data_IF_381104029730
#
_entry.id   IF_381104029730
#
_cell.length_a   1.000
_cell.length_b   1.000
_cell.length_c   1.000
_cell.angle_alpha   90.00
_cell.angle_beta   90.00
_cell.angle_gamma   90.00
#
_symmetry.space_group_name_H-M   'P 1'
#
loop_
_entity.id
_entity.type
_entity.pdbx_description
1 polymer ?
#
# COMPACT_ATOMS: atom_id res chain seq x y z
N UNK A 1 -26.72 -86.20 30.46
CA UNK A 1 -26.27 -85.26 29.68
C UNK A 1 -27.16 -84.59 29.30
N UNK A 2 -27.00 -83.08 29.43
CA UNK A 2 -28.01 -82.21 29.22
C UNK A 2 -27.33 -81.55 28.31
N UNK A 3 -27.52 -80.57 26.87
CA UNK A 3 -27.46 -80.15 26.58
C UNK A 3 -27.76 -78.87 26.73
N UNK A 4 -27.09 -77.41 26.50
CA UNK A 4 -27.55 -76.10 27.31
C UNK A 4 -27.57 -75.88 25.55
N UNK A 5 -28.36 -75.23 24.73
CA UNK A 5 -27.81 -74.13 23.18
C UNK A 5 -28.14 -73.21 23.95
N UNK A 6 -27.00 -72.13 23.78
CA UNK A 6 -26.74 -70.80 23.57
C UNK A 6 -27.32 -69.83 22.59
N UNK A 7 -28.49 -69.29 22.73
CA UNK A 7 -29.17 -68.62 21.91
C UNK A 7 -28.08 -67.47 21.77
N UNK A 8 -27.54 -67.09 20.76
CA UNK A 8 -26.65 -65.58 20.63
C UNK A 8 -27.55 -64.78 20.35
N UNK A 9 -28.09 -63.79 20.26
CA UNK A 9 -28.75 -62.52 20.43
C UNK A 9 -28.08 -61.52 19.35
N UNK A 10 -27.91 -61.57 18.15
CA UNK A 10 -27.28 -60.52 17.54
C UNK A 10 -28.02 -58.83 17.27
N UNK A 11 -27.88 -58.19 17.95
CA UNK A 11 -28.59 -56.99 18.28
C UNK A 11 -27.66 -55.79 17.55
N UNK A 12 -28.52 -56.27 15.69
CA UNK A 12 -28.31 -54.96 15.01
C UNK A 12 -28.45 -53.56 15.14
N UNK A 13 -27.42 -52.66 15.59
CA UNK A 13 -27.67 -50.84 15.93
C UNK A 13 -27.91 -50.55 14.37
N UNK A 14 -28.81 -50.21 13.91
CA UNK A 14 -29.12 -49.56 12.75
C UNK A 14 -28.66 -47.80 13.12
N UNK A 15 -27.59 -47.69 12.54
CA UNK A 15 -27.05 -46.00 12.71
C UNK A 15 -28.08 -45.25 11.63
N UNK A 16 -29.11 -44.87 12.17
CA UNK A 16 -30.09 -43.89 11.27
C UNK A 16 -29.46 -42.54 11.11
N UNK A 17 -28.75 -42.48 9.74
CA UNK A 17 -28.25 -41.19 9.54
C UNK A 17 -29.40 -39.58 9.74
N UNK A 18 -29.29 -39.32 10.50
CA UNK A 18 -30.30 -37.86 10.87
C UNK A 18 -30.00 -36.83 9.39
N UNK A 19 -30.16 -37.10 8.36
CA UNK A 19 -29.86 -35.92 7.32
C UNK A 19 -30.46 -34.35 8.12
N UNK A 20 -29.33 -32.99 8.64
CA UNK A 20 -29.23 -32.27 9.22
C UNK A 20 -29.49 -31.50 7.72
N UNK A 21 -30.79 -31.03 8.55
CA UNK A 21 -31.33 -29.74 7.08
C UNK A 21 -30.50 -29.03 8.06
N UNK A 22 -29.69 -28.24 6.38
CA UNK A 22 -29.27 -26.92 6.78
C UNK A 22 -30.47 -25.80 6.06
N UNK A 23 -30.73 -25.60 7.65
CA UNK A 23 -31.33 -24.15 7.69
C UNK A 23 -30.82 -22.96 7.02
N UNK A 24 -30.80 -22.57 5.65
CA UNK A 24 -30.38 -21.27 4.98
C UNK A 24 -31.32 -20.27 5.59
N UNK A 25 -30.81 -19.40 6.51
CA UNK A 25 -30.97 -18.31 6.85
C UNK A 25 -31.12 -16.96 5.90
N UNK A 26 -32.44 -16.91 5.64
CA UNK A 26 -32.20 -15.66 5.06
C UNK A 26 -30.90 -14.27 5.20
N UNK A 27 -30.55 -14.28 4.25
CA UNK A 27 -29.48 -13.50 4.48
C UNK A 27 -30.02 -11.44 4.37
N UNK A 28 -30.64 -11.42 5.57
CA UNK A 28 -30.97 -9.92 5.94
C UNK A 28 -29.44 -9.00 5.54
N UNK A 29 -29.67 -8.68 4.30
CA UNK A 29 -29.00 -6.82 4.01
C UNK A 29 -29.17 -6.35 5.30
N UNK A 30 -27.85 -6.16 5.67
CA UNK A 30 -27.95 -5.06 6.70
C UNK A 30 -27.46 -3.72 5.89
N UNK A 31 -28.38 -3.02 6.12
CA UNK A 31 -28.39 -1.65 5.59
C UNK A 31 -27.47 -0.91 6.71
N UNK A 32 -26.20 -0.88 6.47
CA UNK A 32 -24.80 -0.15 7.27
C UNK A 32 -25.41 1.43 6.62
N UNK A 33 -25.53 2.50 6.98
CA UNK A 33 -25.53 3.96 6.79
C UNK A 33 -23.99 3.92 7.04
N UNK A 34 -23.87 3.70 5.95
CA UNK A 34 -22.13 4.72 5.61
C UNK A 34 -21.89 6.50 5.31
N UNK A 35 -23.39 6.89 5.68
CA UNK A 35 -23.41 8.64 5.47
C UNK A 35 -22.58 9.03 6.62
N UNK A 36 -22.13 8.58 7.62
CA UNK A 36 -21.00 9.19 9.10
C UNK A 36 -19.46 9.05 8.18
N UNK A 37 -19.49 8.33 7.59
CA UNK A 37 -18.04 7.63 7.19
C UNK A 37 -17.74 8.35 5.80
N UNK A 38 -18.48 8.48 4.94
CA UNK A 38 -18.07 9.41 3.66
C UNK A 38 -19.33 9.54 2.73
N UNK A 39 -18.96 10.50 1.78
CA UNK A 39 -19.95 10.15 1.03
C UNK A 39 -19.90 8.86 -0.23
N UNK A 40 -21.03 8.26 -0.40
CA UNK A 40 -21.36 7.18 -1.05
C UNK A 40 -20.66 7.18 -2.60
N UNK A 41 -20.86 8.28 -3.37
CA UNK A 41 -19.91 8.54 -4.52
C UNK A 41 -18.93 9.03 -4.39
N UNK A 42 -17.84 8.51 -5.47
CA UNK A 42 -16.64 9.73 -5.39
C UNK A 42 -16.74 11.23 -6.24
N UNK A 43 -17.84 11.18 -7.30
CA UNK A 43 -18.16 12.81 -7.80
C UNK A 43 -19.25 13.32 -6.89
N UNK A 44 -19.23 13.12 -5.67
CA UNK A 44 -20.12 13.94 -5.04
C UNK A 44 -19.10 14.76 -3.97
N UNK A 45 -17.35 14.32 -4.18
CA UNK A 45 -16.58 15.14 -3.44
C UNK A 45 -16.16 16.98 -4.10
N UNK A 46 -16.41 16.16 -5.69
CA UNK A 46 -16.33 17.61 -6.62
C UNK A 46 -15.13 17.53 -7.03
N UNK A 47 -14.52 16.69 -6.44
CA UNK A 47 -12.66 16.86 -6.75
C UNK A 47 -12.36 16.92 -8.59
N UNK A 48 -13.14 16.48 -9.17
CA UNK A 48 -12.42 16.32 -10.73
C UNK A 48 -13.95 16.45 -11.54
N UNK A 49 -13.60 17.27 -12.84
CA UNK A 49 -14.27 17.92 -13.26
C UNK A 49 -14.72 17.17 -14.99
N UNK A 50 -15.66 16.90 -15.53
CA UNK A 50 -16.27 16.22 -17.07
C UNK A 50 -16.51 14.80 -16.72
N UNK A 51 -16.06 14.06 -17.35
CA UNK A 51 -16.13 12.65 -17.64
C UNK A 51 -14.94 12.00 -16.38
N UNK A 52 -15.70 11.46 -15.43
CA UNK A 52 -14.53 10.91 -13.91
C UNK A 52 -13.82 10.34 -13.99
N UNK A 53 -13.43 9.43 -15.27
CA UNK A 53 -12.44 8.27 -15.40
C UNK A 53 -11.22 9.32 -15.75
N UNK A 54 -11.29 10.78 -16.58
CA UNK A 54 -10.22 11.44 -17.18
C UNK A 54 -9.12 11.98 -16.00
N UNK A 55 -9.59 11.95 -14.79
CA UNK A 55 -9.68 12.52 -13.36
C UNK A 55 -9.24 14.11 -13.67
N UNK A 56 -9.85 14.54 -14.44
CA UNK A 56 -9.56 16.06 -14.75
C UNK A 56 -9.57 16.94 -12.98
N UNK A 57 -8.91 17.47 -12.65
CA UNK A 57 -8.70 18.17 -11.42
C UNK A 57 -9.80 19.52 -11.44
N UNK A 58 -10.26 19.86 -10.26
CA UNK A 58 -11.14 21.03 -10.01
C UNK A 58 -9.85 21.93 -9.30
N UNK A 59 -10.36 23.25 -9.66
CA UNK A 59 -9.48 24.45 -9.14
C UNK A 59 -9.53 24.02 -7.53
N UNK A 60 -8.12 24.19 -7.02
CA UNK A 60 -8.00 23.53 -5.53
C UNK A 60 -7.11 22.73 -5.53
N UNK A 61 -6.96 21.57 -6.43
CA UNK A 61 -6.66 19.99 -6.51
C UNK A 61 -5.61 19.72 -7.37
N UNK A 62 -4.30 19.82 -6.99
CA UNK A 62 -2.93 20.02 -7.42
C UNK A 62 -2.73 18.21 -7.49
N UNK A 63 -2.32 17.72 -8.88
CA UNK A 63 -1.68 16.43 -9.11
C UNK A 63 -0.11 16.15 -8.79
N UNK A 64 0.22 15.65 -8.31
CA UNK A 64 1.64 15.10 -7.68
C UNK A 64 2.49 13.84 -7.61
N UNK A 65 3.26 13.96 -7.70
CA UNK A 65 3.88 12.58 -8.03
C UNK A 65 5.14 12.23 -6.95
N UNK A 66 5.60 10.98 -6.49
CA UNK A 66 6.77 10.73 -5.80
C UNK A 66 8.30 10.00 -6.23
N UNK A 67 9.12 10.35 -5.84
CA UNK A 67 10.17 10.18 -6.02
C UNK A 67 10.24 8.64 -6.20
N UNK A 68 9.62 8.06 -4.99
CA UNK A 68 10.00 6.55 -4.90
C UNK A 68 8.43 6.08 -4.50
N UNK A 69 8.12 5.25 -5.32
CA UNK A 69 6.55 5.06 -5.15
C UNK A 69 6.55 3.20 -4.05
N UNK A 70 5.58 3.32 -3.90
CA UNK A 70 4.98 2.17 -2.54
C UNK A 70 4.73 1.16 -3.96
N UNK A 71 5.41 -0.13 -3.98
CA UNK A 71 4.89 -1.52 -4.82
C UNK A 71 3.60 -1.99 -4.00
N UNK A 72 2.80 -1.69 -5.29
CA UNK A 72 1.29 -2.53 -5.62
C UNK A 72 0.48 -3.07 -6.57
N UNK A 73 1.27 -4.54 -6.86
CA UNK A 73 0.88 -5.20 -7.62
C UNK A 73 1.54 -4.54 -8.85
N UNK A 74 2.34 -3.79 -9.49
CA UNK A 74 2.50 -3.25 -10.66
C UNK A 74 1.44 -1.89 -10.61
N UNK A 75 0.31 -2.04 -9.83
CA UNK A 75 -0.95 -0.94 -10.05
C UNK A 75 0.22 0.46 -10.13
N UNK A 76 -0.40 1.45 -11.74
CA UNK A 76 -0.28 2.68 -11.45
C UNK A 76 -0.69 3.31 -10.87
N UNK A 77 -0.36 4.51 -10.18
CA UNK A 77 -1.06 5.40 -9.20
C UNK A 77 -0.93 7.28 -9.58
N UNK A 78 -1.81 7.76 -9.81
CA UNK A 78 -2.32 8.95 -9.97
C UNK A 78 -2.42 9.48 -8.67
N UNK A 79 -2.00 10.99 -8.10
CA UNK A 79 -2.15 11.33 -7.13
C UNK A 79 -2.90 13.01 -7.15
N UNK A 80 -3.34 13.50 -6.00
CA UNK A 80 -3.89 14.58 -6.09
C UNK A 80 -3.69 14.84 -4.62
N UNK A 81 -3.70 16.59 -4.45
CA UNK A 81 -3.74 16.72 -2.57
C UNK A 81 -4.96 18.32 -3.06
N UNK A 82 -5.89 18.34 -1.91
CA UNK A 82 -6.65 19.41 -1.81
C UNK A 82 -6.36 19.49 -0.52
N UNK A 83 -5.70 20.98 -0.17
CA UNK A 83 -5.95 21.66 0.71
C UNK A 83 -6.96 22.77 0.90
N UNK A 84 -7.70 22.83 2.04
CA UNK A 84 -8.50 23.99 2.53
C UNK A 84 -8.02 25.56 1.76
N UNK A 85 -8.72 26.32 1.18
CA UNK A 85 -8.14 28.21 0.86
C UNK A 85 -8.17 28.53 2.01
N UNK A 86 -6.70 29.03 1.77
CA UNK A 86 -6.04 29.93 2.48
C UNK A 86 -5.08 29.34 3.81
N UNK A 87 -5.35 27.71 4.02
CA UNK A 87 -4.31 27.34 4.32
C UNK A 87 -2.79 26.38 3.88
N UNK A 88 -2.51 26.58 4.50
CA UNK A 88 -0.79 26.06 3.88
C UNK A 88 -0.12 25.30 4.72
N UNK A 89 0.36 24.28 4.54
CA UNK A 89 1.36 23.13 5.30
C UNK A 89 2.77 23.60 5.19
N UNK A 90 3.10 23.70 6.58
CA UNK A 90 4.50 24.16 7.12
C UNK A 90 5.41 23.48 6.50
N UNK A 91 7.08 23.94 5.95
CA UNK A 91 7.55 22.80 5.31
C UNK A 91 8.20 22.05 6.30
N UNK A 92 8.52 20.71 5.92
CA UNK A 92 9.57 19.98 7.27
C UNK A 92 10.17 18.97 6.32
N UNK A 93 11.39 19.04 6.65
CA UNK A 93 11.97 18.35 5.67
C UNK A 93 12.52 16.63 6.38
N UNK A 94 11.92 16.39 7.83
CA UNK A 94 12.40 15.10 8.24
C UNK A 94 11.48 13.96 8.30
N UNK A 95 10.50 14.44 8.09
CA UNK A 95 9.07 13.85 7.90
C UNK A 95 7.62 13.81 6.74
N UNK A 96 6.93 13.16 6.83
CA UNK A 96 5.74 13.61 6.37
C UNK A 96 5.27 14.48 6.77
N UNK A 97 4.52 15.85 5.60
CA UNK A 97 4.04 16.88 6.23
C UNK A 97 2.84 16.88 7.19
N UNK A 98 3.11 18.09 8.00
CA UNK A 98 1.93 18.30 8.58
C UNK A 98 0.67 19.04 8.11
N UNK A 99 -0.62 18.47 7.87
CA UNK A 99 -1.45 18.96 6.58
C UNK A 99 -2.15 19.58 7.38
N UNK A 100 -3.05 20.38 7.06
CA UNK A 100 -3.70 21.09 8.01
C UNK A 100 -5.39 20.53 7.82
N UNK A 101 -6.20 20.78 8.96
CA UNK A 101 -7.25 20.33 9.06
C UNK A 101 -8.35 20.83 7.64
N UNK A 102 -9.18 19.61 7.15
CA UNK A 102 -10.05 19.58 6.08
C UNK A 102 -8.97 19.18 4.95
N UNK A 103 -8.02 19.08 4.88
CA UNK A 103 -6.85 18.29 3.64
C UNK A 103 -7.82 16.75 3.41
N UNK A 104 -7.13 16.98 2.26
CA UNK A 104 -7.44 15.42 1.49
C UNK A 104 -6.39 15.02 0.24
N UNK A 105 -5.56 14.36 0.83
CA UNK A 105 -4.80 13.07 -0.08
C UNK A 105 -5.43 12.61 -0.94
N UNK A 106 -5.67 12.07 -2.31
CA UNK A 106 -6.39 11.20 -3.69
C UNK A 106 -5.62 10.45 -3.91
N UNK A 107 -5.92 9.32 -4.23
CA UNK A 107 -4.59 8.29 -4.61
C UNK A 107 -5.81 7.29 -5.48
N UNK A 108 -5.37 7.34 -6.94
CA UNK A 108 -5.96 6.76 -7.64
C UNK A 108 -5.38 5.25 -8.21
N UNK A 109 -5.90 4.41 -8.27
CA UNK A 109 -4.86 2.85 -8.78
C UNK A 109 -5.64 2.45 -9.87
N UNK A 110 -4.66 2.65 -11.16
CA UNK A 110 -5.74 1.51 -12.08
C UNK A 110 -4.03 0.95 -13.23
N UNK A 111 -4.24 0.50 -14.29
CA UNK A 111 -3.71 -0.19 -15.10
C UNK A 111 -3.92 0.01 -16.51
N UNK A 112 -3.27 0.10 -17.55
CA UNK A 112 -2.83 0.26 -18.91
C UNK A 112 -3.26 -0.99 -19.18
N UNK A 113 -3.91 -1.60 -20.26
CA UNK A 113 -4.03 -2.57 -20.83
C UNK A 113 -2.75 -3.31 -21.22
N UNK A 114 -1.72 -2.39 -21.93
CA UNK A 114 -0.42 -2.25 -22.19
C UNK A 114 0.48 -1.40 -21.55
N UNK A 115 1.24 -2.04 -20.77
CA UNK A 115 2.23 -0.93 -20.26
C UNK A 115 3.43 -0.29 -21.44
N UNK A 116 3.69 -1.13 -22.81
CA UNK A 116 4.26 -0.08 -23.72
C UNK A 116 3.22 1.21 -24.21
N UNK A 117 1.92 0.60 -23.84
CA UNK A 117 1.00 2.21 -24.11
C UNK A 117 0.13 2.59 -23.04
N UNK A 118 1.13 3.53 -22.38
CA UNK A 118 0.30 3.73 -20.96
C UNK A 118 -0.71 4.22 -20.92
N UNK A 119 -0.91 5.69 -22.06
CA UNK A 119 -2.05 6.25 -21.88
C UNK A 119 -3.70 5.37 -22.71
N UNK A 120 -3.42 4.36 -23.33
CA UNK A 120 -4.32 3.58 -23.83
C UNK A 120 -4.89 2.60 -22.88
N UNK A 121 -6.35 2.37 -23.64
CA UNK A 121 -7.15 1.25 -22.89
C UNK A 121 -6.91 1.26 -21.10
N UNK A 122 -6.97 3.11 -20.12
CA UNK A 122 -7.19 2.65 -18.58
C UNK A 122 -7.83 2.03 -18.09
N UNK A 123 -7.53 1.34 -16.89
CA UNK A 123 -8.94 0.68 -15.96
C UNK A 123 -8.55 1.55 -14.74
N UNK A 124 -9.49 2.26 -14.21
CA UNK A 124 -9.18 2.85 -12.59
C UNK A 124 -10.06 1.65 -11.77
N UNK A 125 -9.41 1.20 -10.90
CA UNK A 125 -9.62 0.08 -10.45
C UNK A 125 -10.00 0.88 -8.75
N UNK A 126 -9.34 1.32 -7.88
CA UNK A 126 -9.81 1.93 -6.37
C UNK A 126 -9.13 3.66 -6.69
N UNK A 127 -10.12 4.40 -6.09
CA UNK A 127 -9.53 5.97 -5.62
C UNK A 127 -9.56 5.77 -4.01
N UNK A 128 -8.75 6.23 -3.53
CA UNK A 128 -8.30 6.13 -1.58
C UNK A 128 -8.53 7.55 -1.35
N UNK A 129 -8.99 8.04 -0.68
CA UNK A 129 -9.14 9.54 -0.21
C UNK A 129 -8.85 9.20 1.65
N UNK A 130 -7.79 10.06 1.87
CA UNK A 130 -7.40 10.09 3.17
C UNK A 130 -7.49 11.31 3.74
N UNK A 131 -8.71 11.59 4.57
CA UNK A 131 -9.16 13.13 4.70
C UNK A 131 -8.54 12.93 5.93
N UNK A 132 -8.75 14.25 6.36
CA UNK A 132 -7.92 15.28 7.61
C UNK A 132 -9.17 15.95 8.16
N UNK A 133 -9.72 14.95 9.54
CA UNK A 133 -11.28 15.91 9.72
C UNK A 133 -10.73 15.59 11.69
N UNK A 134 -10.23 17.17 11.87
CA UNK A 134 -10.23 16.92 13.24
C UNK A 134 -9.03 16.73 13.86
N UNK A 135 -7.67 17.25 12.71
CA UNK A 135 -6.91 16.32 13.46
C UNK A 135 -6.35 14.56 13.32
N UNK A 136 -7.46 14.03 12.95
CA UNK A 136 -7.63 12.34 13.03
C UNK A 136 -7.76 12.60 11.08
N UNK A 137 -6.86 11.77 10.81
CA UNK A 137 -7.33 11.11 9.29
C UNK A 137 -7.67 9.48 9.39
N UNK A 138 -8.78 9.87 8.42
CA UNK A 138 -9.87 8.67 7.61
C UNK A 138 -9.34 8.54 6.34
N UNK A 139 -9.43 7.30 5.90
CA UNK A 139 -9.27 6.42 5.29
C UNK A 139 -10.34 5.55 4.60
N UNK A 140 -10.56 6.24 3.01
CA UNK A 140 -11.94 5.98 2.35
C UNK A 140 -11.49 5.27 1.07
N UNK A 141 -11.89 3.97 1.12
CA UNK A 141 -11.64 3.30 -0.46
C UNK A 141 -12.80 3.21 -1.42
N UNK A 142 -12.65 3.77 -2.41
CA UNK A 142 -13.86 3.88 -3.49
C UNK A 142 -13.34 2.77 -4.92
N UNK A 143 -14.43 1.96 -4.76
CA UNK A 143 -14.09 0.98 -5.93
C UNK A 143 -14.73 1.68 -7.32
N UNK A 144 -14.48 1.73 -8.26
CA UNK A 144 -14.36 2.14 -9.88
C UNK A 144 -15.85 0.94 -10.20
N UNK A 145 -16.59 1.71 -10.99
CA UNK A 145 -17.59 0.46 -11.74
C UNK A 145 -16.88 0.15 -13.33
N UNK A 146 -17.90 -0.94 -13.87
CA UNK A 146 -16.88 -1.30 -14.73
C UNK A 146 -17.08 -0.49 -15.94
N UNK A 147 -18.11 0.12 -16.14
CA UNK A 147 -18.55 1.30 -16.58
C UNK A 147 -17.61 2.98 -16.92
N UNK A 148 -16.64 2.56 -16.06
CA UNK A 148 -16.07 3.33 -15.42
C UNK A 148 -16.17 4.60 -15.60
N UNK A 149 -17.41 4.64 -15.02
CA UNK A 149 -18.47 6.21 -14.99
C UNK A 149 -18.26 6.80 -13.61
N UNK A 150 -18.44 6.02 -12.29
CA UNK A 150 -18.72 6.52 -10.82
C UNK A 150 -17.61 5.10 -9.89
N UNK A 151 -16.99 6.05 -8.87
CA UNK A 151 -16.17 5.07 -7.75
C UNK A 151 -16.95 4.81 -6.62
N UNK A 152 -17.39 3.50 -5.99
CA UNK A 152 -18.31 3.79 -4.62
C UNK A 152 -17.27 3.32 -3.63
N UNK A 153 -18.00 3.89 -2.05
CA UNK A 153 -17.42 3.62 -1.15
C UNK A 153 -17.42 2.64 -0.63
N UNK A 154 -16.43 1.50 -0.85
CA UNK A 154 -16.34 0.22 -0.59
C UNK A 154 -15.80 -0.32 1.09
N UNK A 155 -16.48 -0.63 2.55
CA UNK A 155 -15.70 -0.49 3.49
C UNK A 155 -15.55 -2.19 4.27
N UNK A 156 -15.94 -2.58 3.39
CA UNK A 156 -15.12 -4.60 3.05
C UNK A 156 -14.47 -4.83 2.51
N UNK A 157 -13.44 -3.54 1.60
CA UNK A 157 -12.83 -4.43 0.41
C UNK A 157 -13.46 -4.78 -0.61
N UNK A 158 -12.44 -5.06 -1.86
CA UNK A 158 -12.98 -6.32 -2.50
C UNK A 158 -11.57 -6.91 -3.43
N UNK A 159 -11.80 -7.94 -3.69
CA UNK A 159 -10.74 -8.32 -4.97
C UNK A 159 -11.35 -8.48 -6.35
N UNK A 160 -10.30 -7.82 -7.40
CA UNK A 160 -10.69 -7.69 -8.44
C UNK A 160 -9.51 -8.38 -9.58
N UNK A 161 -9.81 -8.98 -10.55
CA UNK A 161 -8.72 -9.86 -11.22
C UNK A 161 -8.54 -8.43 -12.29
N UNK A 162 -7.13 -8.43 -12.16
CA UNK A 162 -6.45 -7.61 -13.43
C UNK A 162 -5.79 -8.60 -14.28
N UNK A 163 -5.47 -8.18 -15.42
CA UNK A 163 -4.96 -8.35 -16.82
C UNK A 163 -4.51 -7.49 -17.08
N UNK A 164 -2.95 -7.45 -17.75
CA UNK A 164 -2.73 -6.50 -18.36
C UNK A 164 -1.22 -7.14 -19.46
N UNK A 165 -0.94 -6.33 -20.54
CA UNK A 165 0.67 -6.90 -20.76
C UNK A 165 1.54 -6.04 -20.20
N UNK A 166 2.61 -6.80 -19.54
CA UNK A 166 3.68 -6.08 -18.99
C UNK A 166 4.88 -5.54 -20.13
N UNK A 167 5.81 -4.51 -19.96
CA UNK A 167 6.97 -3.71 -20.75
C UNK A 167 7.55 -5.05 -21.44
N UNK A 168 7.99 -6.77 -20.99
CA UNK A 168 7.89 -7.66 -21.31
C UNK A 168 7.37 -8.61 -22.65
N UNK A 169 6.23 -7.60 -22.84
CA UNK A 169 5.77 -8.10 -23.76
C UNK A 169 4.53 -9.72 -23.10
N UNK A 170 4.24 -9.91 -22.29
CA UNK A 170 3.78 -11.20 -21.17
C UNK A 170 2.37 -10.24 -20.79
N UNK A 171 1.83 -11.28 -21.17
CA UNK A 171 0.35 -11.20 -20.25
C UNK A 171 0.91 -11.78 -18.83
N UNK A 172 0.42 -10.60 -17.76
CA UNK A 172 0.30 -11.12 -16.41
C UNK A 172 -1.06 -10.89 -15.68
N UNK A 173 -1.23 -11.37 -15.04
CA UNK A 173 -3.16 -11.48 -14.13
C UNK A 173 -2.41 -11.65 -12.94
N UNK A 174 -3.36 -10.76 -12.02
CA UNK A 174 -3.20 -10.77 -10.53
C UNK A 174 -4.57 -9.83 -10.16
N UNK A 175 -4.99 -11.20 -9.09
CA UNK A 175 -6.20 -11.06 -7.90
C UNK A 175 -5.76 -9.59 -6.66
N UNK A 176 -5.97 -8.15 -7.39
CA UNK A 176 -5.49 -7.29 -7.52
C UNK A 176 -6.81 -7.13 -5.56
N UNK A 177 -5.85 -6.85 -4.69
CA UNK A 177 -6.57 -6.86 -3.37
C UNK A 177 -7.04 -5.23 -2.79
N UNK A 178 -8.73 -4.66 -3.10
CA UNK A 178 -8.95 -3.01 -2.39
C UNK A 178 -8.80 -3.91 -1.16
N UNK A 179 -8.23 -2.95 -0.29
CA UNK A 179 -8.30 -3.14 1.03
C UNK A 179 -9.74 -2.88 2.23
N UNK A 180 -10.00 -3.22 2.91
CA UNK A 180 -11.16 -2.99 3.94
C UNK A 180 -10.45 -1.84 4.92
N UNK A 181 -11.54 -1.14 5.35
CA UNK A 181 -11.03 0.18 6.60
C UNK A 181 -10.08 -0.48 7.40
N UNK A 182 -9.59 -1.64 8.29
CA UNK A 182 -9.46 -2.12 8.86
C UNK A 182 -7.74 -2.67 8.79
N UNK A 183 -7.68 -3.21 7.46
CA UNK A 183 -6.37 -2.98 6.52
C UNK A 183 -5.61 -1.81 6.24
N UNK A 184 -6.00 -0.76 6.00
CA UNK A 184 -6.11 0.63 5.72
C UNK A 184 -5.10 0.87 7.51
N UNK A 185 -5.64 0.86 8.24
CA UNK A 185 -4.80 1.36 9.72
C UNK A 185 -3.62 0.15 9.61
N UNK A 186 -3.65 -0.53 9.08
CA UNK A 186 -2.40 -1.43 9.43
C UNK A 186 -1.55 -0.89 8.65
N UNK A 187 -1.02 -0.50 7.43
CA UNK A 187 0.32 0.56 6.84
C UNK A 187 -0.01 2.26 7.36
N UNK A 188 -1.20 2.81 8.07
CA UNK A 188 -1.38 4.25 8.34
C UNK A 188 -1.08 4.54 9.87
N UNK A 189 -1.19 3.62 10.81
CA UNK A 189 -0.85 3.81 12.39
C UNK A 189 0.14 4.17 12.67
N UNK A 190 0.78 5.21 13.67
CA UNK A 190 1.38 5.58 14.25
C UNK A 190 1.59 5.43 15.94
N UNK A 191 1.76 5.50 16.49
CA UNK A 191 1.23 5.42 17.50
C UNK A 191 -0.16 4.62 17.76
N UNK A 192 -0.73 5.52 18.02
CA UNK A 192 -2.22 5.72 18.17
C UNK A 192 -2.88 6.58 17.19
N UNK A 193 -1.98 7.06 16.08
CA UNK A 193 -3.30 7.87 15.31
C UNK A 193 -2.92 7.08 13.63
N UNK A 194 -4.18 7.43 12.85
CA UNK A 194 -4.19 7.22 11.67
C UNK A 194 -3.33 8.71 11.16
N UNK A 195 -1.97 7.90 9.85
CA UNK A 195 -1.17 9.27 9.52
C UNK A 195 -0.75 8.63 8.02
N UNK A 196 -0.95 9.88 7.47
CA UNK A 196 -0.20 9.46 5.77
C UNK A 196 1.02 8.80 5.80
N UNK A 197 1.62 8.28 4.86
CA UNK A 197 2.70 7.55 4.56
C UNK A 197 3.62 8.51 4.18
N UNK A 198 2.75 9.54 3.06
CA UNK A 198 3.45 10.48 2.61
C UNK A 198 2.23 11.56 2.29
N UNK A 199 3.18 12.15 0.92
CA UNK A 199 4.22 13.00 0.73
C UNK A 199 4.92 13.72 2.03
N UNK A 200 6.12 13.50 1.86
CA UNK A 200 7.59 14.36 2.24
C UNK A 200 8.17 15.18 1.64
N UNK A 201 9.30 15.96 1.74
CA UNK A 201 9.86 17.35 1.29
C UNK A 201 10.76 16.22 0.46
N UNK A 202 11.39 15.24 0.84
CA UNK A 202 12.34 13.94 -0.11
C UNK A 202 11.71 13.43 -1.55
N UNK A 203 10.18 13.28 -0.95
CA UNK A 203 9.45 12.27 -2.23
C UNK A 203 8.76 13.87 -3.05
N UNK A 204 8.64 15.08 -2.57
CA UNK A 204 8.56 16.08 -3.69
C UNK A 204 9.06 16.61 -4.51
N UNK A 205 11.02 16.40 -4.01
CA UNK A 205 12.08 17.19 -4.68
C UNK A 205 11.84 16.82 -6.05
N UNK A 206 11.29 16.92 -6.73
CA UNK A 206 11.26 16.36 -8.05
C UNK A 206 10.28 17.21 -9.17
N UNK A 207 10.38 16.81 -10.68
CA UNK A 207 9.84 17.75 -11.22
C UNK A 207 8.20 17.03 -11.27
N UNK A 208 7.65 17.69 -11.81
CA UNK A 208 6.02 17.03 -12.28
C UNK A 208 5.99 18.18 -13.90
N UNK A 209 5.15 17.17 -14.65
CA UNK A 209 4.71 18.34 -15.77
C UNK A 209 3.32 18.51 -15.10
N UNK A 210 3.04 19.96 -15.18
CA UNK A 210 2.04 20.72 -14.61
C UNK A 210 1.32 21.52 -16.19
N UNK A 211 0.58 21.65 -16.40
CA UNK A 211 -0.69 22.34 -17.34
C UNK A 211 0.70 23.55 -17.90
N UNK A 212 1.58 24.14 -17.33
CA UNK A 212 2.04 25.13 -17.26
C UNK A 212 3.75 24.95 -17.65
N UNK A 213 3.67 23.67 -17.37
CA UNK A 213 5.22 23.09 -18.35
C UNK A 213 5.84 22.64 -16.76
N UNK A 214 6.98 21.99 -17.03
CA UNK A 214 8.02 20.80 -16.11
C UNK A 214 8.48 21.70 -14.92
N UNK A 215 7.96 21.15 -13.63
CA UNK A 215 8.56 22.09 -12.93
C UNK A 215 8.47 21.77 -11.19
N UNK A 216 9.89 22.12 -10.61
CA UNK A 216 9.71 21.19 -9.07
C UNK A 216 8.76 21.34 -8.35
N UNK A 217 8.07 20.30 -7.94
CA UNK A 217 6.65 20.57 -7.12
C UNK A 217 6.74 21.27 -5.54
N UNK A 218 7.90 20.97 -4.96
CA UNK A 218 7.71 21.73 -3.65
C UNK A 218 7.74 23.56 -4.06
N UNK A 219 8.32 24.04 -5.54
CA UNK A 219 8.17 25.44 -5.77
C UNK A 219 6.85 25.31 -6.30
N UNK A 220 6.29 24.35 -6.68
CA UNK A 220 4.60 24.49 -7.65
C UNK A 220 3.95 24.77 -6.48
N UNK A 221 4.01 23.76 -5.34
CA UNK A 221 3.17 24.34 -4.43
C UNK A 221 3.77 25.31 -3.38
N UNK A 222 4.63 25.97 -3.78
CA UNK A 222 4.64 27.33 -2.91
C UNK A 222 4.27 28.37 -3.99
N UNK A 223 4.11 28.31 -5.03
CA UNK A 223 3.54 29.31 -5.70
C UNK A 223 2.14 29.26 -5.67
N UNK A 224 1.71 28.08 -5.95
CA UNK A 224 0.08 27.83 -5.16
C UNK A 224 -0.76 27.91 -3.90
N UNK A 225 0.36 28.33 -2.67
CA UNK A 225 0.12 28.93 -1.72
C UNK A 225 -0.45 27.39 -0.90
N UNK A 226 0.32 26.42 -1.35
CA UNK A 226 -0.09 24.80 -0.58
C UNK A 226 0.86 24.66 0.57
N UNK A 227 1.85 25.77 0.84
CA UNK A 227 3.46 25.22 1.38
C UNK A 227 3.91 26.42 1.22
N UNK A 228 4.60 26.66 2.76
CA UNK A 228 5.41 28.05 2.96
C UNK A 228 6.55 27.73 3.84
N UNK A 229 7.60 28.23 3.70
CA UNK A 229 8.71 28.05 4.25
C UNK A 229 9.95 27.05 3.59
N UNK A 230 9.61 26.85 2.01
CA UNK A 230 10.69 26.17 1.59
C UNK A 230 11.55 26.64 1.30
N UNK A 231 13.14 25.38 1.54
CA UNK A 231 14.47 26.76 1.40
C UNK A 231 14.53 26.31 0.40
N UNK A 232 16.28 26.69 -0.34
CA UNK A 232 16.54 26.09 -1.48
C UNK A 232 16.61 24.75 -1.91
N UNK A 233 16.25 24.56 -2.97
CA UNK A 233 15.86 23.14 -3.35
C UNK A 233 17.28 22.03 -3.46
N UNK A 234 18.54 22.73 -3.04
CA UNK A 234 19.81 22.35 -2.65
C UNK A 234 19.93 21.80 -1.29
N UNK A 235 19.13 22.34 -0.21
CA UNK A 235 19.18 22.11 1.17
C UNK A 235 18.45 20.94 1.04
N UNK A 236 17.54 20.24 0.47
CA UNK A 236 16.20 19.53 0.30
C UNK A 236 16.67 18.06 -0.21
N UNK A 237 16.99 16.70 0.78
CA UNK A 237 17.54 15.82 -0.18
C UNK A 237 16.44 15.39 -0.88
N UNK A 238 16.85 14.11 -1.98
CA UNK A 238 15.99 13.94 -2.91
C UNK A 238 15.57 12.34 -2.59
N UNK A 239 14.63 12.14 -2.04
CA UNK A 239 14.26 10.37 -2.32
C UNK A 239 14.93 9.86 -3.75
N UNK A 240 15.94 8.67 -3.53
CA UNK A 240 16.33 7.84 -4.58
C UNK A 240 14.76 6.88 -5.21
N UNK A 241 14.77 6.79 -6.94
CA UNK A 241 14.16 5.90 -6.95
C UNK A 241 14.92 4.55 -7.51
N UNK A 242 14.13 3.34 -7.18
CA UNK A 242 14.79 2.18 -7.59
C UNK A 242 15.63 1.98 -8.99
N UNK A 243 14.95 2.48 -9.67
CA UNK A 243 15.48 2.92 -11.33
C UNK A 243 16.50 3.67 -11.51
N UNK A 244 16.83 5.03 -10.93
CA UNK A 244 17.52 5.61 -10.80
C UNK A 244 19.07 5.44 -10.75
N UNK A 245 19.77 5.04 -12.02
CA UNK A 245 21.06 4.69 -11.31
C UNK A 245 21.85 5.72 -11.14
N UNK A 246 21.73 6.94 -11.11
CA UNK A 246 22.26 8.52 -10.89
C UNK A 246 22.56 8.07 -9.73
N UNK A 247 21.65 7.27 -8.73
CA UNK A 247 22.12 7.07 -7.03
C UNK A 247 22.92 5.97 -7.05
N UNK A 248 23.44 5.75 -5.75
CA UNK A 248 24.42 4.11 -5.55
C UNK A 248 23.49 3.28 -5.42
N UNK A 249 23.65 2.05 -5.03
CA UNK A 249 23.24 0.73 -4.65
C UNK A 249 22.44 0.69 -3.43
N UNK A 250 23.19 1.42 -2.58
CA UNK A 250 22.73 1.96 -1.13
C UNK A 250 21.74 2.99 -0.90
N UNK A 251 21.60 3.89 -1.72
CA UNK A 251 20.78 5.06 -1.49
C UNK A 251 18.86 4.46 -2.43
N UNK A 252 19.33 3.51 -3.17
CA UNK A 252 18.26 2.66 -4.05
C UNK A 252 17.39 2.05 -3.55
N UNK A 253 18.22 0.94 -2.88
CA UNK A 253 17.96 0.03 -1.87
C UNK A 253 16.93 0.62 -0.85
N UNK A 254 18.06 1.49 0.14
CA UNK A 254 17.36 2.07 1.29
C UNK A 254 15.78 2.82 1.15
N UNK A 255 15.81 3.76 0.00
CA UNK A 255 15.17 4.29 -0.35
C UNK A 255 13.73 3.43 -0.62
N UNK A 256 14.24 1.70 -1.18
CA UNK A 256 13.03 1.35 -1.98
C UNK A 256 12.10 0.39 -0.75
N UNK A 257 13.10 -0.41 0.55
CA UNK A 257 12.82 -0.75 1.88
C UNK A 257 11.87 0.84 2.57
N UNK A 258 12.44 2.06 2.47
CA UNK A 258 11.46 2.69 3.47
C UNK A 258 10.16 2.89 3.00
N UNK A 259 10.13 2.80 1.29
CA UNK A 259 8.69 3.09 1.06
C UNK A 259 7.68 1.84 1.19
N UNK A 260 8.60 0.54 0.96
CA UNK A 260 7.66 -0.30 1.31
C UNK A 260 7.41 -0.82 2.85
N UNK A 261 8.34 -0.53 3.45
CA UNK A 261 8.69 -1.70 4.70
C UNK A 261 8.47 -0.41 5.87
N UNK A 262 9.27 0.36 5.65
CA UNK A 262 9.35 1.55 7.33
C UNK A 262 8.30 2.62 7.90
N UNK A 263 7.34 2.38 7.30
CA UNK A 263 5.75 2.80 7.18
C UNK A 263 4.98 1.88 8.53
N UNK A 264 5.75 0.57 8.62
CA UNK A 264 5.63 -0.54 9.69
C UNK A 264 6.33 -0.82 10.52
N UNK A 265 7.89 -1.02 9.98
CA UNK A 265 9.14 -0.79 10.94
C UNK A 265 9.92 0.61 11.26
N UNK A 266 9.20 0.91 12.07
CA UNK A 266 10.06 1.96 12.56
C UNK A 266 9.55 2.14 14.07
N UNK A 267 10.01 3.01 15.21
CA UNK A 267 10.11 3.01 15.94
C UNK A 267 8.10 3.25 17.05
N UNK A 268 7.56 3.95 15.76
CA UNK A 268 6.42 4.63 16.47
C UNK A 268 5.11 3.20 15.27
N UNK A 269 6.19 2.69 14.79
CA UNK A 269 4.99 1.59 13.47
C UNK A 269 4.26 0.38 14.09
N UNK A 270 3.59 -0.17 13.85
CA UNK A 270 2.71 -1.18 14.24
C UNK A 270 3.52 -2.53 14.35
N UNK A 271 5.00 -2.38 13.05
CA UNK A 271 5.58 -3.27 13.71
C UNK A 271 6.93 -3.04 14.56
N UNK A 272 6.87 -2.27 15.19
CA UNK A 272 7.85 -1.61 15.97
C UNK A 272 8.54 -2.59 16.80
N UNK A 273 7.72 -3.79 17.73
CA UNK A 273 8.38 -4.88 18.03
C UNK A 273 9.21 -6.10 17.02
N UNK A 274 9.57 -6.08 16.30
CA UNK A 274 10.60 -6.69 15.13
C UNK A 274 12.10 -5.93 15.61
N UNK A 275 11.87 -4.56 16.00
CA UNK A 275 13.22 -3.90 16.52
C UNK A 275 14.24 -3.69 14.90
N UNK A 276 13.33 -3.74 13.86
CA UNK A 276 13.56 -3.30 13.00
C UNK A 276 13.27 -1.84 12.01
N UNK A 277 13.92 -0.82 11.71
CA UNK A 277 13.69 0.12 11.67
C UNK A 277 14.48 0.55 10.01
N UNK A 278 13.51 0.88 8.82
CA UNK A 278 14.25 0.68 7.69
C UNK A 278 13.73 1.94 7.13
N UNK A 279 14.02 2.67 7.73
CA UNK A 279 14.01 4.40 7.60
C UNK A 279 15.37 4.28 6.58
N UNK A 280 15.24 5.20 5.50
CA UNK A 280 16.84 5.82 4.84
C UNK A 280 18.03 6.39 5.39
N UNK A 281 17.45 6.95 6.52
CA UNK A 281 18.04 7.92 7.82
C UNK A 281 18.75 6.78 8.55
N UNK A 282 18.31 5.75 8.69
CA UNK A 282 18.99 5.23 9.81
C UNK A 282 20.35 4.71 9.72
N UNK A 283 21.02 4.82 10.77
CA UNK A 283 22.56 4.60 10.80
C UNK A 283 22.96 3.49 10.81
N UNK A 284 22.40 2.82 12.20
CA UNK A 284 22.71 1.34 12.95
C UNK A 284 22.13 0.55 12.25
N UNK A 285 23.27 -0.65 11.40
CA UNK A 285 23.02 -1.55 11.07
C UNK A 285 22.68 -2.55 11.83
N UNK A 286 22.69 -2.97 12.79
CA UNK A 286 22.01 -4.05 13.94
C UNK A 286 20.35 -3.39 13.75
N UNK A 287 19.58 -2.42 13.35
CA UNK A 287 17.90 -1.96 13.42
C UNK A 287 17.84 -2.00 12.47
N UNK A 288 18.68 -1.87 11.17
CA UNK A 288 18.40 -2.38 9.66
C UNK A 288 18.25 -4.13 9.70
N UNK A 289 18.67 -4.67 10.65
CA UNK A 289 18.61 -6.43 10.36
C UNK A 289 19.81 -6.81 10.40
N UNK A 290 21.05 -6.37 9.61
CA UNK A 290 22.19 -6.64 9.94
C UNK A 290 22.96 -7.63 10.84
N UNK A 291 23.22 -8.68 10.95
CA UNK A 291 23.26 -9.88 11.95
C UNK A 291 22.43 -9.77 12.95
N UNK A 292 21.26 -9.53 13.10
CA UNK A 292 19.98 -9.26 13.99
C UNK A 292 19.03 -10.66 13.66
N UNK A 293 19.11 -11.24 14.91
CA UNK A 293 18.39 -12.65 14.96
C UNK A 293 16.70 -11.76 14.97
N UNK A 294 16.03 -12.48 14.24
CA UNK A 294 14.29 -11.91 13.74
C UNK A 294 13.62 -12.86 15.40
N UNK A 295 12.21 -11.67 15.79
CA UNK A 295 11.46 -11.45 16.93
C UNK A 295 10.47 -12.09 16.52
N UNK A 296 9.88 -13.30 17.24
CA UNK A 296 8.62 -13.84 16.83
C UNK A 296 8.88 -14.09 15.15
N UNK A 297 9.30 -14.20 14.54
CA UNK A 297 9.34 -14.42 12.87
C UNK A 297 8.30 -15.65 12.78
N UNK A 298 8.25 -16.69 13.54
CA UNK A 298 7.78 -17.76 13.14
C UNK A 298 8.28 -18.59 12.04
N UNK A 299 7.11 -18.90 10.95
CA UNK A 299 7.35 -19.49 9.70
C UNK A 299 7.51 -18.52 8.77
N UNK A 300 7.90 -17.02 9.18
CA UNK A 300 8.77 -16.44 8.48
C UNK A 300 9.96 -15.78 8.19
N UNK A 301 10.90 -17.00 9.54
CA UNK A 301 12.27 -17.09 9.31
C UNK A 301 12.49 -17.47 8.25
N UNK A 302 11.91 -19.15 7.78
CA UNK A 302 12.23 -19.90 6.69
C UNK A 302 13.36 -20.55 7.26
N UNK A 303 13.42 -20.99 8.55
CA UNK A 303 14.63 -21.90 9.45
C UNK A 303 15.98 -20.81 9.22
N UNK A 304 15.65 -19.26 8.26
CA UNK A 304 17.13 -19.05 8.83
C UNK A 304 17.52 -17.80 10.08
N UNK A 305 18.85 -17.61 10.35
CA UNK A 305 19.13 -17.10 11.70
C UNK A 305 19.08 -15.74 11.79
N UNK A 306 19.17 -14.94 10.93
CA UNK A 306 19.07 -13.33 10.67
C UNK A 306 18.52 -12.73 9.76
N UNK A 307 17.93 -11.34 10.11
CA UNK A 307 17.27 -10.63 9.26
C UNK A 307 18.12 -10.57 8.37
N UNK A 308 19.08 -9.99 8.29
CA UNK A 308 20.42 -9.93 6.65
C UNK A 308 21.99 -10.28 7.20
N UNK A 309 22.08 -10.90 6.40
CA UNK A 309 23.84 -11.66 6.31
C UNK A 309 24.30 -10.93 5.33
N UNK A 310 25.18 -10.10 5.66
CA UNK A 310 26.15 -9.20 4.59
C UNK A 310 26.90 -10.46 3.59
N UNK A 311 26.79 -10.36 2.17
CA UNK A 311 27.40 -11.07 1.44
C UNK A 311 26.17 -12.23 1.22
N UNK A 312 25.05 -12.57 1.29
CA UNK A 312 24.60 -13.76 1.46
C UNK A 312 23.28 -13.64 1.51
N UNK A 313 22.31 -12.80 0.16
CA UNK A 313 21.47 -13.02 0.26
C UNK A 313 19.72 -13.94 0.76
N UNK A 314 20.49 -15.52 0.01
CA UNK A 314 19.60 -16.82 0.02
C UNK A 314 19.50 -16.90 2.02
N UNK A 315 20.92 -16.48 2.79
CA UNK A 315 20.44 -16.70 4.27
C UNK A 315 20.06 -15.42 5.34
N UNK A 316 19.42 -14.48 4.38
CA UNK A 316 18.80 -13.52 4.85
C UNK A 316 17.33 -13.46 4.67
N UNK A 317 16.71 -13.49 6.47
CA UNK A 317 15.15 -13.53 6.31
C UNK A 317 14.43 -12.46 5.79
N UNK A 318 15.04 -10.89 5.50
CA UNK A 318 14.28 -10.06 4.72
C UNK A 318 14.32 -10.72 3.44
N UNK A 319 15.47 -11.40 2.47
CA UNK A 319 15.58 -11.51 1.15
C UNK A 319 14.09 -12.70 0.55
N UNK A 320 13.97 -13.58 1.76
CA UNK A 320 13.27 -14.35 1.94
C UNK A 320 12.06 -14.06 2.14
N UNK A 321 11.63 -13.14 2.69
CA UNK A 321 10.19 -12.60 3.31
C UNK A 321 9.77 -11.89 1.76
N UNK A 322 10.79 -11.10 1.38
CA UNK A 322 9.98 -10.14 0.17
C UNK A 322 9.66 -10.96 -1.27
N UNK A 323 10.73 -11.87 -1.14
CA UNK A 323 10.25 -12.78 -2.59
C UNK A 323 9.30 -13.65 -2.32
N UNK A 324 8.79 -14.57 -0.78
CA UNK A 324 7.55 -14.86 -0.90
C UNK A 324 6.23 -14.55 -1.04
N UNK A 325 5.32 -14.98 -1.82
CA UNK A 325 3.90 -14.48 -2.06
C UNK A 325 3.28 -15.07 -1.02
N UNK A 326 3.64 -16.63 -0.27
CA UNK A 326 2.66 -17.31 0.85
C UNK A 326 2.22 -16.12 2.08
N UNK A 327 0.78 -15.96 2.56
CA UNK A 327 0.52 -15.03 2.90
C UNK A 327 0.90 -15.24 4.75
N UNK A 328 1.21 -16.01 5.32
CA UNK A 328 1.73 -16.54 6.44
C UNK A 328 3.52 -16.09 6.40
N UNK A 329 4.67 -15.77 5.18
CA UNK A 329 5.47 -15.16 5.29
C UNK A 329 5.97 -13.91 4.76
N UNK A 330 5.31 -13.49 3.66
CA UNK A 330 5.56 -12.43 2.84
C UNK A 330 5.75 -11.44 3.66
N UNK A 331 6.12 -10.73 3.04
CA UNK A 331 6.73 -8.80 3.62
C UNK A 331 6.37 -7.77 2.32
N UNK A 332 6.01 -6.99 2.30
CA UNK A 332 4.90 -6.30 3.51
C UNK A 332 3.35 -7.49 3.30
N UNK A 333 2.97 -7.64 4.13
CA UNK A 333 1.70 -8.72 4.63
C UNK A 333 0.75 -8.15 3.56
N UNK A 334 0.28 -7.11 3.35
CA UNK A 334 -0.35 -6.05 2.45
C UNK A 334 -0.39 -5.55 1.78
N UNK A 335 -0.77 -5.18 0.68
CA UNK A 335 -0.97 -4.23 -0.06
C UNK A 335 -0.15 -4.69 -1.92
N UNK A 336 0.12 -6.16 -2.07
CA UNK A 336 0.63 -7.13 -2.79
C UNK A 336 -0.13 -8.34 -2.25
N UNK A 337 0.20 -8.88 -3.83
CA UNK A 337 -0.63 -10.11 -4.22
C UNK A 337 0.72 -11.08 -4.93
N UNK A 338 1.19 -10.19 -5.62
CA UNK A 338 3.19 -10.90 -6.44
C UNK A 338 4.19 -10.36 -5.63
N UNK A 339 4.90 -10.63 -6.57
CA UNK A 339 6.50 -9.75 -6.40
C UNK A 339 7.07 -8.97 -6.78
N UNK A 340 7.64 -7.94 -6.48
CA UNK A 340 7.97 -7.11 -6.93
C UNK A 340 9.58 -7.54 -7.86
N UNK A 341 9.49 -7.59 -8.76
CA UNK A 341 10.62 -8.29 -9.68
C UNK A 341 12.42 -7.42 -9.27
N UNK A 342 11.76 -6.51 -9.79
CA UNK A 342 12.65 -5.01 -9.57
C UNK A 342 13.60 -5.06 -8.40
N UNK A 343 12.62 -4.66 -7.57
CA UNK A 343 13.04 -4.65 -5.97
C UNK A 343 13.55 -5.27 -5.20
N UNK A 344 13.38 -6.37 -5.62
CA UNK A 344 13.54 -8.21 -4.47
C UNK A 344 14.79 -8.13 -5.41
N UNK A 345 15.36 -7.83 -6.79
CA UNK A 345 16.28 -7.64 -7.34
C UNK A 345 17.30 -6.69 -6.79
N UNK A 346 17.09 -5.67 -6.45
CA UNK A 346 17.83 -4.85 -6.18
C UNK A 346 18.24 -5.01 -4.66
N UNK A 347 17.23 -5.26 -3.71
CA UNK A 347 17.74 -5.85 -2.56
C UNK A 347 18.85 -6.82 -2.29
N UNK A 348 18.26 -7.81 -2.87
CA UNK A 348 19.46 -9.21 -3.28
C UNK A 348 20.53 -8.42 -3.68
N UNK A 349 20.68 -7.60 -4.40
CA UNK A 349 22.22 -7.23 -4.96
C UNK A 349 22.56 -6.21 -4.13
N UNK A 350 21.73 -5.51 -3.51
CA UNK A 350 22.63 -4.73 -2.43
C UNK A 350 23.18 -5.70 -0.92
N UNK A 351 22.37 -6.81 -0.67
CA UNK A 351 22.88 -7.47 0.55
C UNK A 351 24.16 -7.91 0.20
N UNK A 352 23.94 -8.47 -1.54
CA UNK A 352 25.24 -9.35 -1.91
C UNK A 352 26.37 -8.16 -2.05
N UNK A 353 26.31 -6.86 -2.34
CA UNK A 353 27.24 -6.02 -2.11
C UNK A 353 27.60 -5.34 -0.65
N UNK A 354 27.30 -5.95 0.43
CA UNK A 354 27.24 -5.80 1.65
C UNK A 354 28.70 -6.43 2.35
#
# INVERSE_FOLDING_TARGET
>A
MKNYFLLLYIILFSCGTKKQEIVVLPEEEVNIDLSSLGKEKLSEYGFFIGELKKLEPTDGVIPYSLNAALFTDYAWKQRFVKIPKGLEVNFNNEDVFDFPNGTVLIKNFYYPADFRKPKENIRLLETRLLMNEAGTWKALPYIWNDEQTEAYLSVAGKNLDVTWTHEDGLIQTVKYSVPNLNQCKGCHLRGDKVMPIGPSARQLNGNYLYSEGSQNQLLYWQQQKLISGVPSLTQIAKMASYEDETFSLDERARAWLEINCAHCHRVDGPAKNSGLHLLASEKDFSKLGVGKAPVAAGKGSGGLLYDIVPGKPDESILQFRIESVHPGIMMPELGRSITHKEGVALVRRWIMEM
#
